data_IF_225722137609
#
_entry.id   IF_225722137609
#
_cell.length_a   1.000
_cell.length_b   1.000
_cell.length_c   1.000
_cell.angle_alpha   90.00
_cell.angle_beta   90.00
_cell.angle_gamma   90.00
#
_symmetry.space_group_name_H-M   'P 1'
#
loop_
_entity.id
_entity.type
_entity.pdbx_description
1 polymer ?
#
# COMPACT_ATOMS: atom_id res chain seq x y z
N UNK A 1 9.87 0.08 37.06
CA UNK A 1 8.81 -1.05 37.34
C UNK A 1 7.79 -0.89 35.80
N UNK A 2 7.41 0.29 35.37
CA UNK A 2 6.85 0.55 34.37
C UNK A 2 6.81 -0.40 32.84
N UNK A 3 7.83 -0.66 32.37
CA UNK A 3 8.27 -1.73 31.14
C UNK A 3 8.19 -3.12 31.26
N UNK A 4 8.24 -3.65 32.34
CA UNK A 4 7.80 -5.31 32.46
C UNK A 4 5.62 -5.46 32.31
N UNK A 5 5.66 -4.40 32.49
CA UNK A 5 3.99 -4.54 32.10
C UNK A 5 3.66 -4.72 30.77
N UNK A 6 4.03 -3.80 29.97
CA UNK A 6 4.17 -3.54 28.30
C UNK A 6 4.62 -4.91 27.24
N UNK A 7 5.55 -5.46 28.08
CA UNK A 7 5.95 -7.04 27.38
C UNK A 7 5.19 -8.31 27.78
N UNK A 8 4.13 -8.18 28.87
CA UNK A 8 3.23 -8.94 29.41
C UNK A 8 2.13 -9.12 28.59
N UNK A 9 1.68 -7.78 28.31
CA UNK A 9 0.14 -7.46 27.31
C UNK A 9 0.28 -8.34 25.88
N UNK A 10 1.87 -7.99 24.96
CA UNK A 10 2.20 -8.83 24.05
C UNK A 10 2.02 -9.82 23.68
N UNK A 11 1.92 -10.59 24.89
CA UNK A 11 1.75 -12.33 24.86
C UNK A 11 0.22 -12.68 25.16
N UNK A 12 -0.67 -11.48 25.85
CA UNK A 12 -1.81 -11.92 25.97
C UNK A 12 -2.74 -11.78 24.83
N UNK A 13 -2.63 -10.59 24.11
CA UNK A 13 -3.48 -10.62 23.06
C UNK A 13 -3.76 -11.67 21.76
N UNK A 14 -2.13 -12.50 21.26
CA UNK A 14 -1.75 -13.75 20.66
C UNK A 14 -3.29 -14.50 21.15
N UNK A 15 -3.15 -15.04 22.33
CA UNK A 15 -4.13 -16.27 23.01
C UNK A 15 -5.85 -15.50 22.54
N UNK A 16 -6.32 -14.32 22.96
CA UNK A 16 -7.17 -13.94 22.34
C UNK A 16 -7.59 -13.96 21.04
N UNK A 17 -6.94 -13.33 20.09
CA UNK A 17 -6.94 -13.86 18.87
C UNK A 17 -6.62 -14.97 18.17
N UNK A 18 -6.26 -15.85 18.67
CA UNK A 18 -6.10 -17.42 18.10
C UNK A 18 -7.21 -18.30 18.68
N UNK A 19 -7.89 -17.37 19.92
CA UNK A 19 -9.44 -18.23 20.43
C UNK A 19 -10.24 -17.75 19.23
N UNK A 20 -10.25 -16.64 18.76
CA UNK A 20 -11.53 -15.88 18.07
C UNK A 20 -11.33 -16.47 16.50
N UNK A 21 -10.01 -16.65 16.39
CA UNK A 21 -9.62 -17.56 15.10
C UNK A 21 -9.87 -18.64 14.87
N UNK A 22 -10.02 -19.46 15.97
CA UNK A 22 -10.42 -20.93 16.24
C UNK A 22 -12.35 -20.84 16.04
N UNK A 23 -12.34 -20.23 16.93
CA UNK A 23 -13.96 -19.79 16.84
C UNK A 23 -14.50 -19.66 15.66
N UNK A 24 -13.89 -19.04 14.64
CA UNK A 24 -14.16 -18.30 13.00
C UNK A 24 -14.07 -19.49 12.23
N UNK A 25 -12.96 -19.91 12.65
CA UNK A 25 -12.32 -21.93 11.59
C UNK A 25 -13.78 -22.39 11.78
N UNK A 26 -14.43 -22.97 13.16
CA UNK A 26 -15.09 -23.65 13.78
C UNK A 26 -16.52 -23.09 13.31
N UNK A 27 -16.60 -22.13 12.86
CA UNK A 27 -17.95 -21.51 12.17
C UNK A 27 -18.02 -21.65 10.97
N UNK A 28 -16.94 -21.50 10.30
CA UNK A 28 -16.55 -21.21 8.91
C UNK A 28 -16.76 -23.10 8.27
N UNK A 29 -15.84 -24.30 9.40
CA UNK A 29 -16.18 -25.43 8.69
C UNK A 29 -17.81 -25.66 8.82
N UNK A 30 -18.57 -25.17 10.28
CA UNK A 30 -20.12 -25.59 9.90
C UNK A 30 -20.79 -24.99 8.68
N UNK A 31 -20.64 -24.13 8.52
CA UNK A 31 -20.85 -23.55 6.92
C UNK A 31 -20.55 -23.77 5.71
N UNK A 32 -19.15 -24.83 5.73
CA UNK A 32 -18.69 -25.66 4.59
C UNK A 32 -19.53 -27.33 4.72
N UNK A 33 -19.59 -27.22 5.87
CA UNK A 33 -20.16 -28.60 5.92
C UNK A 33 -21.70 -28.61 5.61
N UNK A 34 -22.39 -27.27 6.12
CA UNK A 34 -23.88 -26.83 5.37
C UNK A 34 -23.55 -26.69 4.20
N UNK A 35 -23.20 -26.08 3.73
CA UNK A 35 -22.96 -25.88 1.82
C UNK A 35 -22.33 -26.97 1.13
N UNK A 36 -22.11 -27.69 1.66
CA UNK A 36 -21.34 -29.48 0.47
C UNK A 36 -22.23 -30.72 1.41
N UNK A 37 -23.54 -30.29 2.01
CA UNK A 37 -24.32 -31.23 2.61
C UNK A 37 -23.09 -32.87 2.62
N UNK A 38 -22.20 -32.76 3.12
CA UNK A 38 -21.38 -34.16 3.06
C UNK A 38 -21.64 -34.37 4.57
N UNK A 39 -22.84 -35.49 4.39
CA UNK A 39 -23.13 -36.38 5.82
C UNK A 39 -22.41 -37.51 5.70
N UNK A 40 -21.40 -36.86 6.95
CA UNK A 40 -20.68 -38.37 7.77
C UNK A 40 -21.61 -39.45 7.90
N UNK A 41 -21.39 -40.07 8.16
CA UNK A 41 -22.41 -41.58 8.61
C UNK A 41 -22.56 -41.54 10.21
N UNK A 42 -24.10 -41.27 10.54
CA UNK A 42 -24.15 -40.61 11.87
C UNK A 42 -23.66 -41.40 13.16
N UNK A 43 -23.39 -42.58 13.03
CA UNK A 43 -23.29 -43.56 13.79
C UNK A 43 -21.72 -43.32 14.54
N UNK A 44 -20.51 -42.76 13.76
CA UNK A 44 -19.14 -43.18 14.11
C UNK A 44 -18.62 -42.42 14.73
N UNK A 45 -18.99 -42.27 16.52
CA UNK A 45 -18.40 -40.87 16.96
C UNK A 45 -17.06 -41.05 17.12
N UNK A 46 -16.52 -42.11 17.06
CA UNK A 46 -15.45 -42.48 17.47
C UNK A 46 -14.51 -41.59 16.12
N UNK A 47 -14.83 -41.98 14.44
CA UNK A 47 -14.24 -41.47 13.30
C UNK A 47 -13.77 -39.82 13.40
N UNK A 48 -15.41 -39.32 13.83
CA UNK A 48 -15.53 -37.93 14.21
C UNK A 48 -14.25 -37.40 15.07
N UNK A 49 -14.47 -38.01 16.07
CA UNK A 49 -13.07 -37.73 16.86
C UNK A 49 -11.83 -37.81 16.29
N UNK A 50 -11.23 -38.79 15.62
CA UNK A 50 -9.93 -39.09 15.13
C UNK A 50 -9.90 -38.19 14.02
N UNK A 51 -11.06 -37.50 13.19
CA UNK A 51 -10.75 -37.09 12.26
C UNK A 51 -10.67 -35.63 12.85
N UNK A 52 -10.95 -35.60 14.06
CA UNK A 52 -10.94 -33.84 14.45
C UNK A 52 -9.56 -34.14 14.85
N UNK A 53 -8.70 -34.97 15.65
CA UNK A 53 -7.79 -35.20 16.11
C UNK A 53 -6.30 -35.08 15.67
N UNK A 54 -6.86 -35.54 14.03
CA UNK A 54 -5.92 -35.85 12.58
C UNK A 54 -5.88 -34.08 12.46
N UNK A 55 -7.03 -33.71 11.89
CA UNK A 55 -7.12 -32.20 11.60
C UNK A 55 -6.22 -31.27 12.54
N UNK A 56 -6.38 -31.26 13.59
CA UNK A 56 -5.99 -30.70 14.95
C UNK A 56 -3.96 -30.60 14.76
N UNK A 57 -3.94 -32.23 14.73
CA UNK A 57 -2.13 -32.33 14.91
C UNK A 57 -1.31 -32.09 13.15
N UNK A 58 -2.22 -31.77 12.41
CA UNK A 58 -1.53 -31.09 11.19
C UNK A 58 -2.02 -29.90 10.87
N UNK A 59 -2.47 -29.47 11.82
CA UNK A 59 -2.54 -27.59 12.05
C UNK A 59 -1.42 -27.52 12.58
N UNK A 60 -1.11 -27.75 14.36
CA UNK A 60 -0.10 -27.81 14.57
C UNK A 60 1.13 -28.01 14.17
N UNK A 61 1.25 -28.91 13.01
CA UNK A 61 2.74 -29.14 12.84
C UNK A 61 2.79 -28.18 11.63
N UNK A 62 1.67 -27.72 11.17
CA UNK A 62 2.03 -26.33 10.05
C UNK A 62 2.02 -25.13 10.65
N UNK A 63 2.12 -25.06 12.37
CA UNK A 63 1.52 -23.73 12.55
C UNK A 63 3.20 -22.96 12.47
N UNK A 64 4.56 -23.14 12.82
CA UNK A 64 5.66 -23.39 12.87
C UNK A 64 6.08 -22.31 11.30
N UNK A 65 5.63 -23.00 10.53
CA UNK A 65 6.10 -22.89 9.22
C UNK A 65 5.30 -21.83 8.54
N UNK A 66 3.91 -21.73 9.30
CA UNK A 66 3.14 -20.80 8.71
C UNK A 66 3.56 -19.28 9.34
N UNK A 67 3.39 -19.39 10.67
CA UNK A 67 4.34 -18.07 11.60
C UNK A 67 5.44 -17.53 10.73
N UNK A 68 6.56 -18.20 10.30
CA UNK A 68 7.48 -17.73 9.45
C UNK A 68 7.02 -17.17 8.41
N UNK A 69 6.21 -17.81 7.55
CA UNK A 69 5.91 -17.02 6.55
C UNK A 69 5.14 -15.81 6.86
N UNK A 70 4.47 -15.75 7.87
CA UNK A 70 3.34 -14.70 7.99
C UNK A 70 4.33 -13.49 8.93
N UNK A 71 6.03 -13.62 9.13
CA UNK A 71 6.36 -12.46 9.58
C UNK A 71 7.39 -11.91 8.53
N UNK A 72 7.18 -12.80 7.37
CA UNK A 72 7.73 -12.42 5.86
C UNK A 72 6.51 -11.74 5.10
N UNK A 73 5.50 -12.38 5.56
CA UNK A 73 4.21 -11.66 4.86
C UNK A 73 4.00 -10.31 5.70
N UNK A 74 4.15 -10.16 6.59
CA UNK A 74 4.10 -9.24 7.90
C UNK A 74 5.12 -7.89 7.45
N UNK A 75 6.52 -8.14 7.43
CA UNK A 75 7.36 -7.27 6.63
C UNK A 75 6.80 -6.58 5.28
N UNK A 76 6.28 -7.06 4.49
CA UNK A 76 5.85 -6.85 3.21
C UNK A 76 4.47 -6.20 3.12
N UNK A 77 3.63 -6.42 4.32
CA UNK A 77 2.27 -5.64 4.57
C UNK A 77 2.58 -4.29 5.38
N UNK A 78 4.06 -4.36 6.28
CA UNK A 78 3.84 -2.82 6.66
C UNK A 78 5.02 -1.93 5.75
N UNK A 79 5.26 -2.68 4.47
CA UNK A 79 6.10 -1.52 3.49
C UNK A 79 4.51 -1.13 2.65
N UNK A 80 3.67 -1.89 2.78
CA UNK A 80 2.34 -1.41 1.65
C UNK A 80 1.99 -0.12 2.14
N UNK A 81 1.94 1.28 0.97
CA UNK A 81 0.93 2.44 1.18
C UNK A 81 -0.41 1.47 1.61
N UNK A 82 -1.08 2.67 2.61
CA UNK A 82 -2.54 2.78 2.67
C UNK A 82 -3.12 2.51 1.55
N UNK A 83 -2.99 3.34 0.39
CA UNK A 83 -3.42 3.22 -1.06
C UNK A 83 -3.59 1.98 -1.30
N UNK A 84 -2.76 1.36 -1.43
CA UNK A 84 -2.18 -0.57 -1.83
C UNK A 84 -3.42 -0.96 -2.07
N UNK A 85 -3.76 -0.79 0.06
CA UNK A 85 -4.77 -1.72 0.39
C UNK A 85 -5.68 -1.31 -0.05
N UNK A 86 -5.90 0.19 0.24
CA UNK A 86 -7.25 0.42 -0.42
C UNK A 86 -8.08 0.02 -1.94
N UNK A 87 -6.92 -0.09 -3.20
CA UNK A 87 -6.91 -0.20 -4.42
C UNK A 87 -7.22 -1.82 -4.42
N UNK A 88 -6.35 -2.45 -3.57
CA UNK A 88 -6.56 -4.08 -3.16
C UNK A 88 -8.16 -4.09 -3.05
N UNK A 89 -8.52 -4.11 -2.13
CA UNK A 89 -9.83 -3.81 -1.60
C UNK A 89 -11.01 -3.61 -2.75
N UNK A 90 -11.27 -2.43 -3.33
CA UNK A 90 -11.47 -1.78 -4.24
C UNK A 90 -12.04 -2.97 -5.70
N UNK A 91 -10.26 -3.40 -5.74
CA UNK A 91 -11.00 -4.61 -6.67
C UNK A 91 -11.44 -6.10 -6.19
N UNK A 92 -11.28 -6.59 -5.08
CA UNK A 92 -11.88 -7.79 -4.78
C UNK A 92 -13.81 -7.54 -4.76
N UNK A 93 -14.01 -6.21 -4.50
CA UNK A 93 -15.01 -5.69 -4.56
C UNK A 93 -15.82 -5.60 -5.77
N UNK A 94 -14.70 -5.01 -6.68
CA UNK A 94 -15.37 -5.22 -7.81
C UNK A 94 -15.29 -6.80 -8.73
N UNK A 95 -14.45 -7.07 -8.18
CA UNK A 95 -14.24 -8.72 -8.69
C UNK A 95 -15.73 -10.03 -8.30
N UNK A 96 -15.59 -9.67 -7.23
CA UNK A 96 -17.19 -10.18 -6.45
C UNK A 96 -18.45 -9.66 -6.88
N UNK A 97 -18.50 -8.25 -7.37
CA UNK A 97 -20.31 -7.45 -8.11
C UNK A 97 -20.03 -8.28 -9.79
N UNK A 98 -19.00 -8.72 -10.68
CA UNK A 98 -18.60 -9.42 -11.98
C UNK A 98 -19.11 -10.75 -11.40
N UNK A 99 -18.41 -11.42 -10.51
CA UNK A 99 -18.74 -12.65 -9.89
C UNK A 99 -20.38 -13.05 -9.82
N UNK A 100 -20.63 -12.15 -8.99
CA UNK A 100 -22.44 -11.75 -8.80
C UNK A 100 -23.08 -12.13 -9.72
N UNK A 101 -22.91 -11.36 -11.22
CA UNK A 101 -23.71 -10.86 -12.62
C UNK A 101 -23.26 -11.78 -13.36
N UNK A 102 -22.35 -12.83 -13.38
CA UNK A 102 -21.99 -14.23 -13.80
C UNK A 102 -22.95 -15.20 -13.34
N UNK A 103 -23.35 -14.79 -11.93
CA UNK A 103 -24.29 -16.44 -11.29
C UNK A 103 -25.11 -15.93 -11.74
N UNK A 104 -25.55 -15.52 -12.56
CA UNK A 104 -27.36 -15.12 -13.42
C UNK A 104 -27.13 -16.61 -14.88
N UNK A 105 -25.73 -16.38 -14.76
CA UNK A 105 -25.62 -17.10 -16.19
C UNK A 105 -25.76 -19.00 -15.79
N UNK A 106 -26.48 -19.18 -14.55
CA UNK A 106 -26.38 -20.67 -14.26
C UNK A 106 -27.71 -21.05 -14.59
N UNK A 107 -28.78 -19.69 -15.19
CA UNK A 107 -29.91 -20.52 -15.93
C UNK A 107 -29.74 -20.91 -17.53
N UNK A 108 -28.57 -20.34 -18.16
CA UNK A 108 -28.07 -21.38 -19.65
C UNK A 108 -27.60 -23.27 -19.56
N UNK A 109 -28.35 -23.37 -20.43
CA UNK A 109 -28.62 -24.65 -20.34
C UNK A 109 -26.91 -25.53 -20.45
N UNK A 110 -25.60 -24.93 -20.90
CA UNK A 110 -24.25 -24.81 -20.88
C UNK A 110 -23.26 -25.01 -19.76
N UNK A 111 -23.72 -24.03 -18.82
CA UNK A 111 -22.96 -23.80 -18.12
C UNK A 111 -23.48 -24.35 -16.40
N UNK A 112 -22.63 -25.33 -16.11
CA UNK A 112 -22.82 -25.91 -14.55
C UNK A 112 -22.16 -24.92 -13.45
N UNK A 113 -22.67 -25.01 -12.57
CA UNK A 113 -22.56 -24.34 -11.56
C UNK A 113 -20.54 -24.63 -11.20
N UNK A 114 -20.33 -25.33 -11.25
CA UNK A 114 -18.86 -25.75 -10.50
C UNK A 114 -18.31 -25.24 -11.97
N UNK A 115 -18.60 -24.69 -13.40
CA UNK A 115 -17.85 -24.22 -14.53
C UNK A 115 -17.79 -22.38 -14.07
N UNK A 116 -18.88 -22.25 -13.33
CA UNK A 116 -19.09 -21.13 -13.03
C UNK A 116 -18.44 -20.50 -12.28
N UNK A 117 -18.45 -21.36 -10.79
CA UNK A 117 -17.10 -20.92 -9.83
C UNK A 117 -15.55 -20.71 -10.38
N UNK A 118 -15.24 -21.44 -11.11
CA UNK A 118 -14.14 -21.76 -12.00
C UNK A 118 -13.89 -20.40 -12.73
N UNK A 119 -14.93 -20.05 -13.46
CA UNK A 119 -14.65 -18.95 -14.27
C UNK A 119 -14.47 -17.60 -13.03
N UNK A 120 -15.60 -17.96 -12.39
CA UNK A 120 -14.94 -16.25 -11.31
C UNK A 120 -13.89 -16.26 -10.37
N UNK A 121 -13.00 -17.53 -10.02
CA UNK A 121 -11.61 -17.30 -8.85
C UNK A 121 -10.83 -16.73 -10.61
N UNK A 122 -10.96 -17.41 -11.86
CA UNK A 122 -10.03 -16.66 -12.62
C UNK A 122 -10.35 -15.24 -12.69
N UNK A 123 -11.41 -14.72 -13.10
CA UNK A 123 -11.83 -13.32 -13.24
C UNK A 123 -11.44 -12.64 -12.13
N UNK A 124 -11.48 -13.23 -10.48
CA UNK A 124 -10.87 -12.40 -10.02
C UNK A 124 -9.37 -12.21 -9.63
N UNK A 125 -8.67 -13.47 -9.91
CA UNK A 125 -7.06 -13.42 -10.13
C UNK A 125 -6.90 -12.49 -11.01
N UNK A 126 -7.73 -12.69 -12.54
CA UNK A 126 -6.95 -11.69 -13.61
C UNK A 126 -7.07 -9.92 -12.93
N UNK A 127 -8.04 -9.87 -12.68
CA UNK A 127 -8.59 -8.78 -12.03
C UNK A 127 -7.51 -8.05 -11.06
N UNK A 128 -7.34 -8.98 -9.88
CA UNK A 128 -6.07 -8.04 -9.06
C UNK A 128 -4.99 -8.13 -9.59
N UNK A 129 -4.44 -8.83 -10.78
CA UNK A 129 -3.66 -9.06 -11.37
C UNK A 129 -2.82 -7.68 -12.34
N UNK A 130 -4.00 -7.28 -12.71
CA UNK A 130 -4.14 -6.01 -13.73
C UNK A 130 -3.76 -4.76 -12.72
N UNK A 131 -4.31 -4.96 -11.74
CA UNK A 131 -4.24 -3.76 -10.96
C UNK A 131 -2.84 -3.41 -10.10
N UNK A 132 -2.38 -4.68 -9.88
CA UNK A 132 -0.96 -4.79 -9.35
C UNK A 132 0.03 -4.62 -10.38
N UNK A 133 -0.42 -4.51 -11.66
CA UNK A 133 0.77 -4.13 -12.90
C UNK A 133 0.75 -2.97 -13.05
N UNK A 134 -0.57 -2.38 -13.08
CA UNK A 134 -0.89 -1.05 -13.62
C UNK A 134 -1.25 -0.10 -11.93
N UNK A 135 -0.43 -0.32 -11.40
CA UNK A 135 -0.16 0.49 -9.57
C UNK A 135 0.28 1.96 -10.31
N UNK A 136 1.14 2.14 -10.52
CA UNK A 136 1.90 3.21 -11.47
C UNK A 136 0.82 4.09 -12.00
N UNK A 137 0.23 3.49 -13.05
CA UNK A 137 -0.79 4.19 -14.25
C UNK A 137 -1.92 4.93 -13.19
N UNK A 138 -2.43 4.02 -12.69
CA UNK A 138 -3.30 3.67 -11.72
C UNK A 138 -3.69 5.45 -10.81
N UNK A 139 -2.06 5.48 -10.28
CA UNK A 139 -2.03 6.39 -9.58
C UNK A 139 -1.77 8.07 -10.41
N UNK A 140 -1.17 8.10 -11.63
CA UNK A 140 -0.91 8.76 -12.48
C UNK A 140 -2.12 9.40 -12.82
N UNK A 141 -3.15 8.20 -13.01
CA UNK A 141 -4.48 8.70 -13.28
C UNK A 141 -5.83 9.73 -12.33
N UNK A 142 -5.41 8.81 -11.24
CA UNK A 142 -6.17 9.16 -10.07
C UNK A 142 -5.51 10.46 -9.19
N UNK A 143 -4.03 10.85 -9.33
CA UNK A 143 -3.64 11.90 -8.49
C UNK A 143 -3.23 12.84 -9.37
N UNK A 144 -3.49 13.15 -10.78
CA UNK A 144 -3.07 14.19 -11.86
C UNK A 144 -3.85 15.34 -11.81
N UNK A 145 -4.91 15.13 -11.04
CA UNK A 145 -5.72 16.51 -11.14
C UNK A 145 -5.40 16.99 -9.66
N UNK A 146 -4.95 16.79 -8.60
CA UNK A 146 -4.22 17.50 -8.20
C UNK A 146 -3.37 18.53 -7.59
N UNK A 147 -2.67 18.70 -9.34
CA UNK A 147 -1.39 19.75 -9.53
C UNK A 147 -2.27 21.10 -10.05
N UNK A 148 -3.55 21.12 -10.07
CA UNK A 148 -3.79 22.47 -10.83
C UNK A 148 -4.48 23.75 -9.95
N UNK A 149 -3.59 23.22 -8.51
CA UNK A 149 -3.53 24.20 -7.59
C UNK A 149 -2.03 24.34 -6.49
N UNK A 150 -1.24 25.03 -7.05
CA UNK A 150 -0.41 25.84 -6.90
C UNK A 150 0.78 25.13 -6.19
N UNK A 151 1.95 25.25 -7.02
CA UNK A 151 3.40 25.59 -6.54
C UNK A 151 4.15 24.70 -6.28
N UNK A 152 3.52 23.36 -5.23
CA UNK A 152 4.50 22.80 -4.98
C UNK A 152 5.03 22.13 -5.08
N UNK A 153 4.50 20.79 -6.15
CA UNK A 153 5.29 19.49 -6.87
C UNK A 153 6.39 19.99 -7.70
N UNK A 154 6.19 21.31 -8.55
CA UNK A 154 7.99 21.46 -9.15
C UNK A 154 9.33 21.42 -8.51
N UNK A 155 8.91 21.44 -6.91
CA UNK A 155 10.48 21.43 -5.43
C UNK A 155 10.27 19.83 -5.48
N UNK A 156 9.81 19.04 -5.70
CA UNK A 156 10.06 17.75 -5.23
C UNK A 156 10.65 16.56 -6.22
N UNK A 157 10.60 17.01 -7.84
CA UNK A 157 11.09 16.15 -8.61
C UNK A 157 12.52 16.69 -8.90
N UNK A 158 12.97 18.03 -9.13
CA UNK A 158 13.75 18.73 -9.32
C UNK A 158 14.94 18.94 -8.81
N UNK A 159 16.37 18.40 -8.67
CA UNK A 159 17.35 18.69 -8.72
C UNK A 159 17.52 19.87 -7.85
N UNK A 160 18.12 20.41 -6.53
CA UNK A 160 18.89 21.64 -6.31
C UNK A 160 19.49 22.42 -7.32
N UNK A 161 19.55 23.88 -7.27
CA UNK A 161 20.19 24.44 -8.38
C UNK A 161 20.98 25.36 -7.12
N UNK A 162 22.03 25.62 -7.52
CA UNK A 162 23.29 26.40 -6.85
C UNK A 162 23.30 27.60 -7.72
N UNK A 163 23.23 28.63 -7.46
CA UNK A 163 22.98 30.44 -7.61
C UNK A 163 24.66 30.77 -7.30
N UNK A 164 25.14 31.65 -8.38
CA UNK A 164 26.48 31.68 -8.73
C UNK A 164 26.34 33.37 -8.11
N UNK A 165 27.46 34.30 -7.61
CA UNK A 165 27.14 35.99 -7.55
C UNK A 165 27.26 36.43 -8.35
N UNK A 166 27.78 36.33 -9.81
CA UNK A 166 27.63 37.03 -10.94
C UNK A 166 26.02 36.78 -11.59
N UNK A 167 25.38 35.38 -11.01
CA UNK A 167 24.05 35.72 -11.34
C UNK A 167 23.09 36.63 -10.70
N UNK A 168 23.38 36.85 -9.78
CA UNK A 168 22.68 37.55 -9.12
C UNK A 168 22.39 39.11 -9.13
N UNK A 169 24.51 39.52 -9.46
CA UNK A 169 24.42 40.55 -9.21
C UNK A 169 23.94 41.08 -10.92
N UNK A 170 23.95 40.30 -11.78
CA UNK A 170 23.60 40.55 -12.96
C UNK A 170 21.89 40.79 -13.39
N UNK A 171 21.20 40.39 -11.99
CA UNK A 171 19.19 40.47 -12.08
C UNK A 171 18.74 38.95 -12.83
N UNK A 172 19.76 38.67 -13.82
CA UNK A 172 19.59 37.45 -14.89
C UNK A 172 18.35 36.24 -14.08
N UNK A 173 18.79 35.87 -12.70
CA UNK A 173 18.25 34.66 -12.28
C UNK A 173 16.89 35.39 -11.81
N UNK A 174 16.39 36.48 -11.18
CA UNK A 174 14.98 37.02 -11.28
C UNK A 174 14.35 36.83 -12.24
N UNK A 175 14.88 36.97 -13.17
CA UNK A 175 14.37 37.33 -14.78
C UNK A 175 13.51 35.73 -14.90
N UNK A 176 14.32 34.57 -15.09
CA UNK A 176 14.19 33.15 -15.06
C UNK A 176 13.39 32.93 -14.35
N UNK A 177 13.46 33.03 -12.34
CA UNK A 177 12.37 32.76 -12.08
C UNK A 177 10.90 33.12 -11.86
N UNK A 178 11.28 34.39 -11.81
CA UNK A 178 9.87 34.84 -12.27
C UNK A 178 8.57 34.31 -13.58
N UNK A 179 9.38 33.76 -14.36
CA UNK A 179 8.96 33.07 -15.69
C UNK A 179 8.99 31.90 -15.47
N UNK A 180 8.96 31.42 -14.51
CA UNK A 180 9.26 29.91 -14.38
C UNK A 180 10.13 28.79 -15.08
N UNK A 181 11.54 29.61 -15.95
CA UNK A 181 12.12 28.66 -16.46
C UNK A 181 13.02 27.95 -15.96
N UNK A 182 13.03 27.95 -14.12
CA UNK A 182 14.09 27.20 -13.56
C UNK A 182 12.67 26.93 -12.32
N UNK A 183 13.19 25.92 -12.40
CA UNK A 183 12.47 24.53 -11.31
C UNK A 183 13.60 24.16 -10.03
N UNK A 184 12.61 23.94 -8.83
CA UNK A 184 13.53 23.51 -7.69
C UNK A 184 14.10 24.16 -6.69
N UNK A 185 14.69 23.82 -5.88
CA UNK A 185 15.26 24.47 -4.75
C UNK A 185 16.41 25.24 -5.16
N UNK A 186 16.26 26.86 -5.07
CA UNK A 186 17.30 27.47 -5.26
C UNK A 186 18.29 27.88 -3.94
N UNK A 187 19.96 27.07 -4.20
CA UNK A 187 20.52 27.22 -3.43
C UNK A 187 21.62 28.46 -3.18
N UNK A 188 21.63 29.20 -2.12
CA UNK A 188 22.56 29.84 -2.35
C UNK A 188 23.72 29.92 -0.88
N UNK A 189 24.85 29.38 -1.11
CA UNK A 189 25.63 29.59 -0.58
C UNK A 189 26.26 30.30 0.14
N UNK A 190 27.16 30.35 1.66
CA UNK A 190 26.96 31.06 2.45
C UNK A 190 28.42 31.98 1.86
N UNK A 191 29.28 31.62 1.15
CA UNK A 191 30.49 32.54 0.29
C UNK A 191 29.65 33.73 -0.65
N UNK A 192 28.47 33.31 -1.55
CA UNK A 192 28.46 34.41 -2.52
C UNK A 192 27.05 35.17 -1.83
N UNK A 193 26.96 34.87 -0.57
CA UNK A 193 25.99 36.05 0.57
C UNK A 193 27.22 37.23 0.63
N UNK A 194 28.82 36.62 1.01
CA UNK A 194 29.69 37.32 1.61
C UNK A 194 30.61 37.78 0.37
N UNK A 195 30.46 37.57 -0.62
CA UNK A 195 31.06 38.69 -1.85
C UNK A 195 29.70 39.61 -2.53
N UNK A 196 28.40 39.15 -2.58
CA UNK A 196 27.48 40.25 -2.22
C UNK A 196 27.71 41.38 -1.50
N UNK A 197 27.58 40.93 0.06
CA UNK A 197 27.92 42.05 0.87
C UNK A 197 29.34 42.87 1.08
N UNK A 198 30.22 41.79 0.42
CA UNK A 198 31.91 42.65 0.38
C UNK A 198 31.44 43.62 -1.14
N UNK A 199 31.20 43.47 -2.01
CA UNK A 199 30.56 44.32 -3.49
C UNK A 199 29.49 45.43 -2.87
N UNK A 200 28.47 45.24 -1.81
CA UNK A 200 27.33 46.24 -1.06
C UNK A 200 28.37 47.29 -0.25
N UNK A 201 29.29 47.00 -0.10
CA UNK A 201 30.40 47.73 1.19
C UNK A 201 31.40 48.74 -0.21
N UNK A 202 32.10 48.51 -0.71
CA UNK A 202 32.54 48.94 -1.56
C UNK A 202 32.81 50.67 -1.54
N UNK A 203 33.60 51.70 -2.00
CA UNK A 203 33.63 53.11 -2.04
C UNK A 203 32.80 53.61 -3.42
N UNK A 204 32.61 52.30 -3.95
CA UNK A 204 31.99 52.73 -5.51
C UNK A 204 30.64 52.86 -5.66
N UNK A 205 29.85 53.84 -5.76
CA UNK A 205 28.61 53.88 -5.66
C UNK A 205 27.46 52.74 -6.22
N UNK A 206 28.26 52.64 -7.71
CA UNK A 206 27.67 51.57 -8.40
C UNK A 206 27.56 50.55 -8.43
N UNK A 207 28.67 49.83 -7.57
CA UNK A 207 29.17 48.27 -6.59
C UNK A 207 28.23 48.23 -5.60
N UNK A 208 28.17 49.51 -5.19
CA UNK A 208 27.17 49.31 -3.61
C UNK A 208 25.78 49.46 -4.15
N UNK A 209 25.29 49.91 -5.13
CA UNK A 209 23.68 49.76 -5.59
C UNK A 209 23.74 48.38 -6.28
N UNK A 210 24.47 47.43 -6.75
CA UNK A 210 24.20 46.11 -7.26
C UNK A 210 24.40 44.55 -6.48
N UNK A 211 25.24 45.52 -4.83
CA UNK A 211 25.49 44.19 -4.09
C UNK A 211 24.29 44.35 -2.91
N UNK A 212 23.60 45.45 -3.02
CA UNK A 212 21.87 45.63 -2.23
C UNK A 212 20.99 44.94 -3.08
#
# INVERSE_FOLDING_TARGET
MRWIKIKKLKNYNWRILSAILTGIILILFYILQSFFKFQLPEKDLVLKILIGLSVTSIILLLYPKLKLLTNNIKKKIEQLSIKKILLILFSLLLGVLLSYSMSKFILLPFFSEKTIVFINIIIIIITVYIILLKEEEIDYILFKESDVKGNDRYYSESSPKIIDTSAIIDGRIFEVYKNNFIDGILIVPRFVLEELQNVADSDRELKRKKGR
#
